data_IF_473151147581
#
_entry.id   IF_473151147581
#
_cell.length_a   1.000
_cell.length_b   1.000
_cell.length_c   1.000
_cell.angle_alpha   90.00
_cell.angle_beta   90.00
_cell.angle_gamma   90.00
#
_symmetry.space_group_name_H-M   'P 1'
#
loop_
_entity.id
_entity.type
_entity.pdbx_description
1 polymer ?
#
# COMPACT_ATOMS: atom_id res chain seq x y z
N UNK A 1 -18.22 9.43 1.25
CA UNK A 1 -17.31 9.44 1.71
C UNK A 1 -16.37 9.04 0.71
N UNK A 2 -14.98 9.18 0.34
CA UNK A 2 -14.40 8.86 -0.83
C UNK A 2 -13.39 7.40 -0.01
N UNK A 3 -12.95 6.79 -0.94
CA UNK A 3 -11.91 5.68 0.02
C UNK A 3 -11.03 5.88 0.63
N UNK A 4 -10.04 7.18 0.41
CA UNK A 4 -8.89 8.27 0.65
C UNK A 4 -9.51 8.94 1.87
N UNK A 5 -10.52 9.07 2.35
CA UNK A 5 -10.94 10.01 3.01
C UNK A 5 -11.11 8.81 4.36
N UNK A 6 -11.68 7.65 4.28
CA UNK A 6 -11.53 6.34 4.82
C UNK A 6 -9.77 5.78 5.35
N UNK A 7 -9.42 6.10 4.69
CA UNK A 7 -7.86 5.34 4.87
C UNK A 7 -7.28 6.78 5.94
N UNK A 8 -7.76 7.74 5.35
CA UNK A 8 -6.83 9.02 6.48
C UNK A 8 -7.69 8.22 7.91
N UNK A 9 -8.99 8.42 7.77
CA UNK A 9 -9.67 8.23 9.50
C UNK A 9 -9.13 6.57 9.92
N UNK A 10 -8.68 5.86 9.25
CA UNK A 10 -8.25 4.54 9.75
C UNK A 10 -6.51 4.43 10.06
N UNK A 11 -6.13 5.67 10.10
CA UNK A 11 -4.76 5.77 10.16
C UNK A 11 -4.03 5.27 11.81
N UNK A 12 -3.28 4.22 11.32
CA UNK A 12 -3.27 3.63 12.75
C UNK A 12 -3.63 2.48 14.02
N UNK A 13 -4.65 2.33 12.69
CA UNK A 13 -6.19 1.24 13.46
C UNK A 13 -6.35 0.55 12.67
N UNK A 14 -6.58 0.72 10.92
CA UNK A 14 -6.51 -0.45 9.87
C UNK A 14 -5.38 -1.47 9.79
N UNK A 15 -5.45 -2.73 9.74
CA UNK A 15 -4.14 -3.75 9.80
C UNK A 15 -4.65 -4.43 8.22
N UNK A 16 -3.58 -4.82 7.56
CA UNK A 16 -3.17 -5.27 6.30
C UNK A 16 -2.91 -6.79 6.76
N UNK A 17 -3.92 -7.79 6.06
CA UNK A 17 -3.58 -9.17 6.24
C UNK A 17 -3.70 -9.68 4.72
N UNK A 18 -2.74 -10.86 4.91
CA UNK A 18 -2.67 -11.53 3.79
C UNK A 18 -3.93 -12.62 3.18
N UNK A 19 -4.36 -13.29 2.42
CA UNK A 19 -5.69 -14.01 2.21
C UNK A 19 -4.93 -15.79 3.06
N UNK A 20 -3.55 -15.61 3.21
CA UNK A 20 -3.10 -16.97 4.22
C UNK A 20 -3.32 -16.74 5.50
N UNK A 21 -3.53 -15.33 6.25
CA UNK A 21 -3.58 -15.22 7.25
C UNK A 21 -2.17 -14.69 7.71
N UNK A 22 -1.09 -14.22 7.25
CA UNK A 22 -0.46 -13.66 7.54
C UNK A 22 -0.90 -11.96 7.42
N UNK A 23 -0.10 -11.78 8.88
CA UNK A 23 -0.23 -10.07 8.70
C UNK A 23 0.66 -9.42 8.30
N UNK A 24 0.51 -8.74 7.46
CA UNK A 24 1.43 -7.50 6.37
C UNK A 24 1.85 -6.25 6.93
N UNK A 25 1.21 -5.83 8.12
CA UNK A 25 1.60 -4.40 8.87
C UNK A 25 -0.07 -3.79 9.23
N UNK A 26 0.64 -2.38 10.22
CA UNK A 26 -0.49 -1.81 10.35
C UNK A 26 -0.47 -0.51 9.22
N UNK A 27 -2.15 0.01 8.46
CA UNK A 27 -1.99 0.93 7.73
C UNK A 27 -1.50 2.11 8.63
N UNK A 28 -0.35 2.43 8.51
CA UNK A 28 -0.06 3.90 9.52
C UNK A 28 0.79 4.52 8.73
N UNK A 29 1.10 5.86 8.93
CA UNK A 29 1.39 6.87 8.67
C UNK A 29 2.95 6.94 9.22
N UNK A 30 3.06 6.49 10.79
CA UNK A 30 4.12 6.78 11.44
C UNK A 30 5.43 5.76 11.01
N UNK A 31 6.50 6.66 10.84
CA UNK A 31 7.88 5.83 9.92
C UNK A 31 8.61 4.84 11.02
N UNK A 32 8.29 5.32 12.24
CA UNK A 32 9.10 4.78 13.17
C UNK A 32 8.50 3.82 13.91
N UNK A 33 7.15 3.62 13.58
CA UNK A 33 6.51 2.28 14.54
C UNK A 33 6.91 0.45 13.48
N UNK A 34 7.43 0.01 14.00
CA UNK A 34 8.00 -1.45 13.94
C UNK A 34 6.60 -2.60 12.94
N UNK A 35 5.03 -2.16 13.06
CA UNK A 35 4.23 -2.30 12.44
C UNK A 35 3.91 -1.69 11.64
N UNK A 36 4.38 -0.55 11.13
CA UNK A 36 3.78 0.26 10.05
C UNK A 36 4.22 0.12 9.00
N UNK A 37 3.52 0.13 7.79
CA UNK A 37 3.70 -0.20 6.33
C UNK A 37 4.16 0.90 5.59
N UNK A 38 4.49 2.14 6.49
CA UNK A 38 5.22 3.04 5.75
C UNK A 38 6.61 3.35 6.68
N UNK A 39 7.17 2.37 7.53
CA UNK A 39 8.03 2.42 8.10
C UNK A 39 9.51 1.96 6.72
N UNK A 40 10.09 2.66 6.28
CA UNK A 40 11.11 2.01 5.07
C UNK A 40 12.11 0.72 5.78
N UNK A 41 12.66 0.72 7.55
CA UNK A 41 13.16 -0.08 8.18
C UNK A 41 12.25 -1.12 7.94
N UNK A 42 11.29 -1.05 8.63
CA UNK A 42 10.38 -2.45 9.03
C UNK A 42 10.13 -3.77 8.08
N UNK A 43 9.93 -4.44 8.80
CA UNK A 43 9.55 -6.15 8.09
C UNK A 43 8.62 -5.90 7.28
N UNK A 44 7.66 -4.93 7.22
CA UNK A 44 6.15 -4.90 6.70
C UNK A 44 5.85 -3.60 5.95
N UNK A 45 6.80 -2.16 6.36
CA UNK A 45 6.93 -1.28 5.24
C UNK A 45 8.28 -1.32 4.57
N UNK A 46 9.17 -1.83 4.76
CA UNK A 46 11.18 -1.99 3.96
C UNK A 46 10.72 -2.81 2.60
N UNK A 47 11.42 -1.95 1.96
CA UNK A 47 11.81 -2.82 0.55
C UNK A 47 12.68 -4.37 0.74
N UNK A 48 12.86 -4.78 1.37
CA UNK A 48 13.56 -5.47 1.99
C UNK A 48 12.75 -6.42 3.39
N UNK A 49 11.84 -6.15 3.25
CA UNK A 49 10.74 -6.73 4.60
C UNK A 49 10.25 -8.10 3.77
N UNK A 50 10.33 -9.23 4.75
CA UNK A 50 9.49 -10.78 4.02
C UNK A 50 8.14 -10.66 4.05
N UNK A 51 7.89 -9.73 4.77
CA UNK A 51 6.20 -9.46 4.80
C UNK A 51 5.64 -8.26 4.36
N UNK A 52 6.81 -7.47 3.89
CA UNK A 52 6.37 -5.87 3.08
C UNK A 52 5.80 -6.25 1.81
N UNK A 53 4.99 -5.64 1.53
CA UNK A 53 3.93 -5.46 0.62
C UNK A 53 5.03 -4.13 -0.52
N UNK A 54 5.68 -3.91 0.08
CA UNK A 54 6.53 -2.58 -1.01
C UNK A 54 7.82 -3.72 -1.41
N UNK A 55 8.48 -5.25 -0.83
CA UNK A 55 9.11 -5.82 -1.39
C UNK A 55 8.74 -6.54 -2.81
N UNK A 56 9.17 -5.76 -3.49
CA UNK A 56 9.40 -6.60 -5.50
C UNK A 56 9.71 -7.83 -5.24
N UNK A 57 10.17 -8.41 -4.55
CA UNK A 57 10.87 -9.82 -4.56
C UNK A 57 9.99 -10.74 -3.50
N UNK A 58 9.25 -10.07 -2.76
CA UNK A 58 8.74 -11.12 -1.59
C UNK A 58 7.12 -11.61 -2.42
N UNK A 59 6.85 -12.45 -1.10
CA UNK A 59 5.69 -13.30 -1.90
C UNK A 59 3.81 -12.37 -2.08
N UNK A 60 4.52 -11.11 -0.67
CA UNK A 60 3.44 -9.98 -0.64
C UNK A 60 3.50 -8.79 -1.39
N UNK A 61 4.69 -8.70 -2.28
CA UNK A 61 4.74 -7.30 -2.70
C UNK A 61 5.33 -7.65 -4.30
N UNK A 62 6.26 -8.70 -4.59
CA UNK A 62 6.12 -8.75 -5.67
C UNK A 62 5.27 -9.18 -7.07
N UNK A 63 5.10 -8.58 -8.20
CA UNK A 63 4.20 -9.60 -8.91
C UNK A 63 4.18 -10.54 -9.59
N UNK A 64 5.01 -11.49 -9.02
CA UNK A 64 4.76 -12.83 -9.00
C UNK A 64 4.29 -13.60 -7.93
N UNK A 65 3.67 -12.90 -6.98
CA UNK A 65 3.57 -13.05 -5.52
C UNK A 65 2.43 -14.09 -5.74
N UNK A 66 2.23 -14.70 -5.14
CA UNK A 66 0.53 -15.68 -5.06
C UNK A 66 -0.26 -14.87 -3.98
N UNK A 67 0.39 -14.47 -3.03
CA UNK A 67 -0.55 -13.35 -2.28
C UNK A 67 -0.44 -11.66 -2.27
N UNK A 68 0.51 -11.38 -3.76
CA UNK A 68 0.72 -10.05 -4.00
C UNK A 68 -0.05 -9.28 -4.31
N UNK A 69 -0.82 -8.12 -3.65
CA UNK A 69 -1.29 -7.41 -4.71
C UNK A 69 -1.57 -6.84 -5.95
N UNK A 70 0.20 -7.08 -6.71
CA UNK A 70 0.68 -6.38 -7.28
C UNK A 70 0.56 -7.32 -8.78
N UNK A 71 -0.02 -8.83 -8.32
CA UNK A 71 0.07 -9.45 -9.25
C UNK A 71 -1.37 -9.37 -9.93
N UNK A 72 -1.58 -9.51 -11.00
CA UNK A 72 -2.81 -9.82 -12.04
C UNK A 72 -3.45 -10.62 -12.21
N UNK A 73 -3.12 -11.86 -11.72
CA UNK A 73 -3.56 -13.18 -11.91
C UNK A 73 -3.56 -13.54 -10.17
N UNK A 74 -3.67 -13.02 -9.20
CA UNK A 74 -3.80 -13.39 -7.84
C UNK A 74 -5.29 -13.44 -7.65
N UNK A 75 -5.72 -14.33 -7.05
CA UNK A 75 -6.68 -14.86 -7.09
C UNK A 75 -7.30 -14.55 -5.20
N UNK A 76 -6.29 -14.57 -4.65
CA UNK A 76 -6.42 -14.49 -3.37
C UNK A 76 -5.61 -13.03 -2.74
N UNK A 77 -6.21 -11.97 -3.15
CA UNK A 77 -5.38 -11.02 -2.87
C UNK A 77 -5.24 -10.65 -1.02
N UNK A 78 -4.76 -9.55 -0.72
CA UNK A 78 -4.59 -9.08 0.77
C UNK A 78 -5.74 -8.12 0.92
N UNK A 79 -6.43 -8.29 2.33
CA UNK A 79 -7.64 -7.82 2.62
C UNK A 79 -7.21 -6.77 3.67
N UNK A 80 -7.67 -5.06 3.95
CA UNK A 80 -8.12 -4.67 5.16
C UNK A 80 -9.00 -4.67 5.90
N UNK A 81 -8.47 -5.18 7.25
CA UNK A 81 -8.92 -5.38 8.73
C UNK A 81 -9.11 -4.07 9.23
N UNK A 82 -10.49 -3.31 9.91
CA UNK A 82 -10.58 -2.34 10.75
C UNK A 82 -11.41 -2.97 11.50
N UNK A 83 -10.47 -2.58 13.32
CA UNK A 83 -11.80 -3.69 13.98
C UNK A 83 -12.04 -5.07 13.87
N UNK A 84 -11.27 -5.95 13.25
CA UNK A 84 -11.27 -7.28 13.24
C UNK A 84 -12.43 -7.28 11.87
N UNK A 85 -13.19 -6.36 11.06
CA UNK A 85 -13.83 -7.03 10.15
C UNK A 85 -13.34 -6.25 9.01
N UNK A 86 -13.47 -6.99 7.74
CA UNK A 86 -13.12 -6.41 6.34
C UNK A 86 -13.50 -5.26 6.05
N UNK A 87 -12.65 -4.87 5.95
CA UNK A 87 -13.30 -3.24 5.15
C UNK A 87 -12.65 -3.23 3.78
N UNK A 88 -11.62 -3.36 3.20
CA UNK A 88 -11.33 -3.17 1.93
C UNK A 88 -10.70 -4.44 1.38
N UNK A 89 -10.17 -4.44 -0.06
CA UNK A 89 -9.41 -5.71 -0.66
C UNK A 89 -8.55 -4.84 -1.44
N UNK A 90 -7.33 -5.41 -1.40
CA UNK A 90 -5.90 -4.52 -2.10
C UNK A 90 -5.41 -5.30 -2.99
N UNK A 91 -5.56 -4.73 -4.10
CA UNK A 91 -5.34 -5.75 -5.43
C UNK A 91 -5.40 -4.84 -6.81
N UNK A 92 -4.85 -5.19 -7.59
CA UNK A 92 -4.54 -4.45 -8.93
C UNK A 92 -5.34 -5.39 -9.67
N UNK A 93 -5.73 -7.02 -9.63
CA UNK A 93 -6.33 -7.77 -10.32
C UNK A 93 -7.92 -7.58 -10.38
N UNK A 94 -8.66 -6.98 -11.45
CA UNK A 94 -9.90 -6.63 -11.44
C UNK A 94 -10.80 -7.63 -11.82
N UNK A 95 -10.63 -8.58 -11.62
CA UNK A 95 -11.56 -10.21 -12.36
C UNK A 95 -11.66 -10.82 -10.15
N UNK A 96 -10.99 -10.25 -9.23
CA UNK A 96 -11.42 -10.73 -8.21
C UNK A 96 -12.65 -10.57 -7.57
N UNK A 97 -13.46 -11.80 -7.21
CA UNK A 97 -14.77 -11.61 -6.18
C UNK A 97 -14.84 -10.84 -4.86
N UNK A 98 -14.61 -9.44 -5.15
CA UNK A 98 -14.67 -8.65 -4.01
C UNK A 98 -16.02 -8.80 -3.06
N UNK A 99 -17.12 -9.61 -3.43
CA UNK A 99 -18.54 -9.40 -2.54
C UNK A 99 -18.80 -8.37 -1.87
N UNK A 100 -18.64 -7.26 -3.02
CA UNK A 100 -19.69 -5.91 -2.53
C UNK A 100 -18.18 -5.08 -2.01
N UNK A 101 -17.65 -5.56 -1.17
CA UNK A 101 -16.36 -4.77 -0.58
C UNK A 101 -15.25 -3.79 -1.82
N UNK A 102 -15.17 -2.85 -1.32
CA UNK A 102 -14.39 -1.91 -1.99
C UNK A 102 -12.70 -2.58 -2.35
N UNK A 103 -12.49 -2.26 -3.97
CA UNK A 103 -11.05 -2.85 -3.98
C UNK A 103 -10.35 -1.16 -4.39
N UNK A 104 -9.02 -1.59 -3.68
CA UNK A 104 -8.43 -0.28 -3.64
C UNK A 104 -6.97 -1.12 -4.52
N UNK A 105 -6.27 0.82 -4.74
CA UNK A 105 -4.81 -0.28 -6.31
C UNK A 105 -3.82 -0.13 -4.60
N UNK A 106 -2.81 -0.78 -4.67
CA UNK A 106 -1.81 -1.37 -3.75
C UNK A 106 -0.99 0.13 -3.81
N UNK A 107 -0.99 0.54 -4.58
CA UNK A 107 0.02 1.85 -4.78
C UNK A 107 -0.47 3.16 -4.25
N UNK A 108 -2.06 2.95 -4.72
CA UNK A 108 -2.72 4.74 -3.98
C UNK A 108 -2.78 4.11 -2.30
N UNK A 109 -2.97 2.85 -2.02
CA UNK A 109 -2.65 2.71 -0.37
C UNK A 109 -1.18 2.93 0.24
N UNK A 110 -0.46 2.85 -0.61
CA UNK A 110 0.82 2.93 -0.11
C UNK A 110 0.92 4.58 -0.12
N UNK A 111 0.49 5.09 -1.63
CA UNK A 111 0.69 6.85 -1.48
C UNK A 111 -0.24 7.76 -0.79
N UNK A 112 -0.89 7.08 -0.08
CA UNK A 112 -2.05 7.60 1.56
C UNK A 112 -1.17 7.97 2.45
N UNK A 113 -0.12 6.70 2.57
CA UNK A 113 0.28 6.62 4.12
C UNK A 113 1.58 7.12 3.92
N UNK A 114 2.13 7.02 2.27
CA UNK A 114 3.75 7.32 2.28
C UNK A 114 4.09 8.39 3.09
N UNK A 115 5.00 8.57 3.62
CA UNK A 115 5.52 10.29 3.97
C UNK A 115 5.65 10.66 2.83
N UNK A 116 4.62 12.08 3.06
CA UNK A 116 4.92 13.32 2.12
C UNK A 116 6.06 13.59 2.80
N UNK A 117 7.05 13.19 2.06
CA UNK A 117 8.21 14.14 2.10
C UNK A 117 7.75 15.25 1.46
N UNK A 118 7.74 16.43 1.97
CA UNK A 118 7.51 17.66 1.40
C UNK A 118 8.29 18.51 0.71
N UNK A 119 8.22 17.64 -0.77
CA UNK A 119 8.57 18.05 -2.24
C UNK A 119 7.50 18.46 -2.92
N UNK A 120 7.54 20.02 -2.81
CA UNK A 120 6.66 20.77 -3.30
C UNK A 120 6.62 19.54 -4.80
N UNK A 121 5.03 19.63 -5.19
CA UNK A 121 4.87 19.43 -6.18
C UNK A 121 6.02 19.76 -7.67
N UNK A 122 7.22 19.38 -8.31
CA UNK A 122 8.08 20.11 -9.48
C UNK A 122 6.58 21.19 -10.06
N UNK A 123 6.76 22.45 -10.07
CA UNK A 123 6.16 23.14 -11.22
C UNK A 123 7.02 23.32 -12.51
N UNK A 124 6.85 22.44 -13.17
CA UNK A 124 7.37 22.45 -14.50
C UNK A 124 6.99 23.98 -15.05
N UNK A 125 8.42 24.52 -14.78
CA UNK A 125 8.47 25.50 -15.36
C UNK A 125 9.21 25.44 -16.30
N UNK A 126 8.41 25.80 -17.78
CA UNK A 126 8.96 25.52 -19.34
C UNK A 126 10.25 26.85 -19.78
N UNK A 127 10.46 28.05 -18.81
CA UNK A 127 11.60 28.98 -19.04
C UNK A 127 12.71 28.95 -18.34
N UNK A 128 13.06 28.13 -18.15
CA UNK A 128 14.40 27.58 -17.84
C UNK A 128 15.73 27.09 -19.17
N UNK A 129 15.20 27.07 -20.14
CA UNK A 129 16.15 26.28 -20.66
C UNK A 129 16.39 27.42 -21.99
N UNK A 130 16.77 27.56 -21.75
CA UNK A 130 18.25 28.76 -22.44
C UNK A 130 19.24 29.57 -21.57
N UNK A 131 19.91 28.92 -22.02
CA UNK A 131 21.83 29.25 -22.29
C UNK A 131 22.29 28.39 -22.10
N UNK A 132 22.79 27.46 -23.36
CA UNK A 132 24.38 26.80 -22.96
C UNK A 132 25.31 27.64 -24.47
N UNK A 133 26.28 28.25 -23.66
CA UNK A 133 27.41 29.04 -24.20
C UNK A 133 27.75 27.99 -25.47
#
# INVERSE_FOLDING_TARGET
MSIVDFLVSVNGLAQLWAADGQFLGVLSSNLYDQNSISNPHGIYGGSYGIYSIRNSYGLYGSQYGVYSPYNIYCLNPPIVLYQGQPVLIVTRNSYVLSNNLPVVDPELLIGVYAPQITNPIPTFNPRAAASCQ
#
